data_IF_879559289141
#
_entry.id   IF_879559289141
#
_cell.length_a   1.000
_cell.length_b   1.000
_cell.length_c   1.000
_cell.angle_alpha   90.00
_cell.angle_beta   90.00
_cell.angle_gamma   90.00
#
_symmetry.space_group_name_H-M   'P 1'
#
loop_
_entity.id
_entity.type
_entity.pdbx_description
1 polymer ?
#
# COMPACT_ATOMS: atom_id res chain seq x y z
N UNK A 1 -10.25 -19.70 23.95
CA UNK A 1 -9.75 -20.28 22.88
C UNK A 1 -8.62 -19.84 22.10
N UNK A 2 -7.60 -20.23 21.46
CA UNK A 2 -6.44 -20.03 21.12
C UNK A 2 -6.21 -19.17 19.86
N UNK A 3 -6.16 -18.23 19.87
CA UNK A 3 -5.82 -17.42 18.95
C UNK A 3 -4.65 -17.72 18.40
N UNK A 4 -4.10 -18.34 16.89
CA UNK A 4 -3.23 -19.05 16.86
C UNK A 4 -2.67 -17.44 16.30
N UNK A 5 -1.19 -17.14 17.19
CA UNK A 5 -0.33 -16.36 16.21
C UNK A 5 0.28 -16.80 15.49
N UNK A 6 -0.22 -16.53 14.25
CA UNK A 6 0.76 -16.64 13.10
C UNK A 6 1.45 -15.95 12.76
N UNK A 7 3.10 -16.23 12.23
CA UNK A 7 4.26 -15.43 12.16
C UNK A 7 3.17 -14.52 11.13
N UNK A 8 4.06 -13.06 10.88
CA UNK A 8 4.08 -12.26 9.77
C UNK A 8 4.76 -13.12 9.01
N UNK A 9 4.52 -13.38 7.48
CA UNK A 9 5.44 -12.96 6.44
C UNK A 9 6.44 -12.43 6.80
N UNK A 10 8.31 -12.57 6.65
CA UNK A 10 8.78 -11.52 6.84
C UNK A 10 8.56 -10.91 4.89
N UNK A 11 9.25 -9.48 4.95
CA UNK A 11 9.44 -9.08 3.99
C UNK A 11 10.48 -9.70 2.96
N UNK A 12 11.51 -10.88 3.57
CA UNK A 12 12.19 -11.46 2.80
C UNK A 12 11.14 -12.64 2.28
N UNK A 13 10.33 -13.16 2.75
CA UNK A 13 9.76 -14.27 2.24
C UNK A 13 8.95 -14.33 1.06
N UNK A 14 8.81 -12.72 0.36
CA UNK A 14 8.20 -12.42 -0.74
C UNK A 14 8.81 -11.25 -1.27
N UNK A 15 9.60 -11.58 -1.58
CA UNK A 15 10.49 -10.20 -2.44
C UNK A 15 9.49 -10.21 -4.03
N UNK A 16 9.37 -8.54 -3.79
CA UNK A 16 8.67 -7.69 -4.48
C UNK A 16 6.72 -7.25 -3.95
N UNK A 17 7.12 -7.17 -2.86
CA UNK A 17 5.58 -6.57 -2.47
C UNK A 17 6.44 -5.14 -1.73
N UNK A 18 5.87 -4.14 -1.92
CA UNK A 18 5.87 -3.18 -1.41
C UNK A 18 4.70 -2.83 -0.19
N UNK A 19 5.55 -2.25 0.81
CA UNK A 19 4.70 -2.00 2.09
C UNK A 19 3.92 -0.72 1.83
N UNK A 20 2.69 -0.36 2.07
CA UNK A 20 2.25 1.34 2.19
C UNK A 20 1.72 1.21 3.75
N UNK A 21 2.36 2.16 4.52
CA UNK A 21 1.86 2.51 5.69
C UNK A 21 1.09 3.67 6.05
N UNK A 22 0.76 3.38 7.36
CA UNK A 22 -0.90 4.70 7.60
C UNK A 22 -2.38 4.50 7.17
N UNK A 23 -2.98 4.78 7.97
CA UNK A 23 -4.50 4.92 7.96
C UNK A 23 -5.14 5.12 6.08
N UNK A 24 -4.91 6.24 6.38
CA UNK A 24 -5.37 6.98 4.63
C UNK A 24 -4.72 5.97 3.97
N UNK A 25 -3.17 5.90 3.33
CA UNK A 25 -2.95 5.54 2.59
C UNK A 25 -3.34 3.77 2.04
N UNK A 26 -3.20 2.80 3.52
CA UNK A 26 -4.20 1.59 3.40
C UNK A 26 -5.58 1.60 3.10
N UNK A 27 -6.08 2.26 3.35
CA UNK A 27 -7.77 2.63 2.95
C UNK A 27 -7.34 2.70 1.11
N UNK A 28 -6.78 3.46 0.58
CA UNK A 28 -6.71 3.62 -0.75
C UNK A 28 -6.28 2.44 -1.41
N UNK A 29 -5.27 1.62 -1.22
CA UNK A 29 -4.87 0.84 -1.81
C UNK A 29 -5.91 -0.96 -1.65
N UNK A 30 -6.49 -0.62 -0.45
CA UNK A 30 -7.49 -1.87 -0.37
C UNK A 30 -8.71 -1.66 -0.86
N UNK A 31 -8.69 -0.46 -1.88
CA UNK A 31 -9.74 -0.33 -2.82
C UNK A 31 -8.94 -0.90 -4.16
N UNK A 32 -7.80 -1.13 -4.50
CA UNK A 32 -7.36 -1.79 -5.50
C UNK A 32 -7.32 -2.91 -5.80
N UNK A 33 -7.45 -3.83 -4.94
CA UNK A 33 -7.41 -5.16 -5.00
C UNK A 33 -6.28 -5.88 -5.15
N UNK A 34 -5.26 -5.42 -4.48
CA UNK A 34 -4.31 -5.70 -4.99
C UNK A 34 -2.95 -5.86 -3.48
N UNK A 35 -4.33 -5.64 -2.59
CA UNK A 35 -2.99 -6.17 -1.12
C UNK A 35 -2.90 -7.22 -0.52
N UNK A 36 -1.94 -8.12 -0.27
CA UNK A 36 -1.67 -9.26 -0.34
C UNK A 36 -2.12 -9.91 1.15
N UNK A 37 -1.76 -8.49 2.45
CA UNK A 37 -1.80 -8.86 3.95
C UNK A 37 -1.87 -7.29 4.49
N UNK A 38 -2.11 -7.28 5.49
CA UNK A 38 -2.51 -6.50 6.32
C UNK A 38 -1.62 -6.72 7.91
N UNK A 39 -0.77 -5.79 8.69
CA UNK A 39 -0.25 -5.91 9.54
C UNK A 39 -0.60 -5.02 10.53
N UNK A 40 -0.93 -5.63 11.83
CA UNK A 40 -0.99 -4.40 12.42
C UNK A 40 -0.83 -4.82 13.80
N UNK A 41 -0.03 -3.32 14.03
CA UNK A 41 0.88 -3.37 15.14
C UNK A 41 0.25 -3.85 16.21
N UNK A 42 1.02 -4.84 17.29
CA UNK A 42 0.50 -4.82 18.69
C UNK A 42 0.49 -3.71 19.50
N UNK A 43 -0.51 -3.93 20.56
CA UNK A 43 -0.40 -2.73 21.38
C UNK A 43 -1.71 -1.38 20.37
N UNK A 44 -1.40 -1.83 19.23
CA UNK A 44 -2.28 -0.48 18.07
C UNK A 44 -3.56 -0.52 18.78
N UNK A 45 -4.28 0.74 18.40
CA UNK A 45 -5.47 1.48 18.70
C UNK A 45 -6.61 0.31 17.75
N UNK A 46 -7.16 -0.48 18.06
CA UNK A 46 -8.15 -1.71 17.43
C UNK A 46 -9.01 -0.63 16.96
N UNK A 47 -9.92 0.56 17.98
CA UNK A 47 -11.16 0.98 17.44
C UNK A 47 -10.72 2.43 16.03
N UNK A 48 -9.55 2.48 16.41
CA UNK A 48 -9.16 3.07 15.24
C UNK A 48 -8.97 2.59 14.11
N UNK A 49 -8.31 1.24 13.84
CA UNK A 49 -7.78 0.41 13.07
C UNK A 49 -9.40 -0.72 12.26
N UNK A 50 -10.48 -0.16 12.99
CA UNK A 50 -11.56 -1.31 12.77
C UNK A 50 -11.92 -1.01 11.38
N UNK A 51 -11.77 -0.22 10.71
CA UNK A 51 -12.95 0.24 9.51
C UNK A 51 -11.97 -0.49 8.67
N UNK A 52 -10.52 -0.46 8.64
CA UNK A 52 -9.05 -1.04 7.98
C UNK A 52 -9.85 -2.49 8.22
N UNK A 53 -9.34 -2.92 9.18
CA UNK A 53 -9.79 -4.66 9.80
C UNK A 53 -10.97 -5.11 9.11
N UNK A 54 -11.78 -4.58 9.20
CA UNK A 54 -12.82 -4.78 8.78
C UNK A 54 -13.23 -4.82 7.26
N UNK A 55 -12.87 -4.30 6.50
CA UNK A 55 -12.79 -3.79 4.92
C UNK A 55 -11.80 -5.06 4.62
N UNK A 56 -10.53 -5.24 5.08
CA UNK A 56 -9.57 -6.24 4.32
C UNK A 56 -10.55 -7.87 4.73
N UNK A 57 -10.84 -7.67 5.67
CA UNK A 57 -11.49 -8.89 6.20
C UNK A 57 -12.82 -9.40 5.10
N UNK A 58 -13.55 -8.47 4.32
CA UNK A 58 -14.49 -8.80 3.64
C UNK A 58 -14.02 -8.66 2.28
N UNK A 59 -12.91 -7.88 2.20
CA UNK A 59 -12.43 -8.72 0.67
C UNK A 59 -11.55 -9.93 0.85
N UNK A 60 -11.47 -10.73 1.75
CA UNK A 60 -10.38 -11.69 1.57
C UNK A 60 -8.90 -11.52 2.52
N UNK A 61 -8.88 -10.19 2.76
CA UNK A 61 -7.50 -9.84 2.81
C UNK A 61 -7.02 -10.56 4.00
N UNK A 62 -5.60 -11.31 4.18
CA UNK A 62 -4.97 -11.39 5.31
C UNK A 62 -4.82 -10.72 6.04
N UNK A 63 -5.66 -10.98 7.51
CA UNK A 63 -5.35 -9.50 8.58
C UNK A 63 -4.00 -10.30 10.08
N UNK A 64 -2.90 -9.81 10.27
CA UNK A 64 -2.18 -10.22 10.77
C UNK A 64 -1.62 -9.62 11.90
N UNK A 65 -1.79 -9.64 13.37
CA UNK A 65 -1.18 -9.03 14.27
C UNK A 65 0.52 -9.31 14.22
N UNK A 66 1.00 -8.47 14.21
CA UNK A 66 2.59 -8.01 14.35
C UNK A 66 3.25 -7.44 15.53
N UNK A 67 4.40 -8.38 15.96
CA UNK A 67 5.02 -7.49 17.53
C UNK A 67 5.53 -6.20 16.97
N UNK A 68 5.42 -5.41 17.80
CA UNK A 68 5.84 -4.09 17.77
C UNK A 68 7.56 -3.99 17.34
N UNK A 69 8.27 -5.33 17.25
CA UNK A 69 9.49 -4.66 17.52
C UNK A 69 9.78 -4.99 15.56
N UNK A 70 9.34 -6.24 15.31
CA UNK A 70 9.16 -6.85 13.96
C UNK A 70 8.40 -5.64 12.79
N UNK A 71 7.39 -5.03 13.37
CA UNK A 71 6.38 -3.78 12.67
C UNK A 71 7.27 -2.64 12.36
N UNK A 72 7.92 -2.57 13.41
CA UNK A 72 9.11 -0.81 13.38
C UNK A 72 10.26 -1.40 12.33
N UNK A 73 10.84 -3.20 12.01
CA UNK A 73 11.47 -2.64 11.46
C UNK A 73 11.49 -2.91 9.96
N UNK A 74 9.70 -3.19 9.58
CA UNK A 74 9.22 -3.46 8.41
C UNK A 74 8.80 -1.80 7.65
N UNK A 75 9.15 -0.85 8.46
CA UNK A 75 8.54 0.34 8.64
C UNK A 75 10.20 1.54 8.44
N UNK A 76 10.47 2.44 7.48
CA UNK A 76 11.31 3.32 7.95
C UNK A 76 10.86 4.68 9.02
N UNK A 77 12.37 4.80 10.18
CA UNK A 77 11.49 5.15 11.49
C UNK A 77 11.00 6.66 11.27
N UNK A 78 10.81 7.43 9.93
CA UNK A 78 10.33 8.81 9.63
C UNK A 78 8.77 8.36 9.56
N UNK A 79 8.40 7.33 8.95
CA UNK A 79 6.77 7.24 8.68
C UNK A 79 6.07 7.17 9.80
N UNK A 80 4.81 7.78 9.53
CA UNK A 80 3.83 8.33 10.77
C UNK A 80 2.97 6.75 10.11
N UNK A 81 3.26 5.46 10.87
CA UNK A 81 2.67 4.44 9.89
C UNK A 81 1.05 4.40 10.49
N UNK A 82 0.86 4.26 12.40
CA UNK A 82 -0.22 4.89 12.71
C UNK A 82 -0.73 3.73 13.16
N UNK A 83 0.19 2.31 13.04
CA UNK A 83 -0.45 1.15 13.88
C UNK A 83 -1.11 -0.13 12.56
N UNK A 84 -0.78 0.80 11.16
CA UNK A 84 -0.87 -0.42 9.99
C UNK A 84 0.28 0.24 8.93
N UNK A 85 -0.11 -1.34 8.43
CA UNK A 85 0.89 -1.69 7.15
C UNK A 85 0.12 -2.36 6.29
N UNK A 86 0.01 -2.23 4.53
CA UNK A 86 -0.79 -3.13 3.64
C UNK A 86 0.38 -3.51 3.03
N UNK A 87 0.51 -5.12 3.04
CA UNK A 87 1.73 -5.21 1.90
C UNK A 87 1.21 -5.92 0.61
N UNK A 88 1.25 -4.94 -0.53
CA UNK A 88 0.63 -4.44 -1.52
C UNK A 88 1.55 -5.29 -3.01
N UNK A 89 1.01 -6.20 -3.87
CA UNK A 89 2.24 -6.42 -5.47
C UNK A 89 2.04 -4.80 -5.96
N UNK A 90 3.21 -5.09 -6.58
CA UNK A 90 3.79 -3.61 -7.16
C UNK A 90 2.87 -3.72 -8.65
N UNK A 91 2.49 -2.72 -9.52
CA UNK A 91 2.12 -2.86 -10.81
C UNK A 91 3.33 -3.01 -11.37
N UNK A 92 2.88 -3.86 -12.06
CA UNK A 92 4.12 -4.17 -13.49
C UNK A 92 4.17 -2.40 -14.28
N UNK A 93 5.13 -2.21 -14.19
CA UNK A 93 5.23 -0.75 -15.84
C UNK A 93 5.22 -1.02 -16.74
N UNK A 94 4.10 -0.60 -17.43
CA UNK A 94 4.04 -0.77 -18.81
C UNK A 94 4.95 -0.65 -19.54
N UNK A 95 5.40 -1.43 -20.90
CA UNK A 95 7.13 -1.02 -21.34
C UNK A 95 6.62 0.14 -22.23
N UNK A 96 7.35 0.88 -22.61
CA UNK A 96 7.32 2.36 -23.69
C UNK A 96 6.30 2.16 -24.80
N UNK A 97 6.87 1.12 -25.62
CA UNK A 97 5.76 0.52 -27.10
C UNK A 97 4.49 0.56 -26.81
N UNK A 98 4.00 0.20 -25.16
CA UNK A 98 2.57 0.23 -25.01
C UNK A 98 1.91 1.21 -25.15
N UNK A 99 2.57 2.44 -24.61
CA UNK A 99 1.82 4.15 -24.90
C UNK A 99 0.87 4.16 -25.95
N UNK A 100 1.20 3.83 -27.31
CA UNK A 100 0.13 4.37 -28.44
C UNK A 100 -1.28 3.43 -28.26
N UNK A 101 -0.72 1.66 -27.36
CA UNK A 101 -1.68 0.96 -27.68
C UNK A 101 -2.54 1.68 -26.65
N UNK A 102 -2.50 2.06 -25.39
CA UNK A 102 -2.91 2.60 -24.25
C UNK A 102 -3.63 3.65 -24.67
N UNK A 103 -3.47 4.39 -25.17
CA UNK A 103 -3.86 5.88 -25.71
C UNK A 103 -4.86 5.83 -27.08
N UNK A 104 -4.84 4.48 -27.57
CA UNK A 104 -6.02 3.91 -28.44
C UNK A 104 -7.52 3.94 -27.95
N UNK A 105 -8.53 4.43 -28.38
CA UNK A 105 -10.02 4.38 -27.49
C UNK A 105 -9.67 5.41 -26.38
N UNK A 106 -9.18 6.27 -25.92
CA UNK A 106 -9.20 7.10 -25.10
C UNK A 106 -9.94 8.35 -25.67
N UNK A 107 -10.81 8.83 -25.02
CA UNK A 107 -11.55 10.55 -25.42
C UNK A 107 -10.45 11.08 -25.29
N UNK A 108 -10.00 12.29 -25.20
CA UNK A 108 -9.08 13.30 -25.00
C UNK A 108 -7.76 12.77 -23.68
N UNK A 109 -7.15 12.16 -24.08
CA UNK A 109 -5.77 11.72 -22.85
C UNK A 109 -5.31 12.81 -22.05
N UNK A 110 -5.06 13.19 -20.83
CA UNK A 110 -3.94 13.89 -20.59
C UNK A 110 -2.75 12.87 -20.27
N UNK A 111 -1.58 13.36 -20.92
CA UNK A 111 -0.37 12.67 -20.15
C UNK A 111 0.51 13.67 -19.82
N UNK A 112 0.93 12.84 -18.46
CA UNK A 112 1.53 13.78 -17.76
C UNK A 112 3.27 12.96 -17.84
N UNK A 113 4.07 13.57 -17.99
CA UNK A 113 5.65 13.14 -18.38
C UNK A 113 6.27 13.71 -17.14
N UNK A 114 7.01 13.03 -16.62
CA UNK A 114 7.57 13.52 -15.57
C UNK A 114 9.55 13.16 -15.70
N UNK A 115 10.32 13.99 -16.04
CA UNK A 115 11.52 13.99 -16.19
C UNK A 115 12.26 14.45 -14.79
N UNK A 116 13.18 14.10 -14.54
CA UNK A 116 14.28 14.14 -13.52
C UNK A 116 13.92 14.66 -12.27
N UNK A 117 12.45 14.21 -11.75
CA UNK A 117 11.43 14.60 -10.30
C UNK A 117 12.24 13.37 -9.28
N UNK A 118 12.77 13.91 -8.53
CA UNK A 118 13.34 13.18 -7.38
C UNK A 118 12.80 13.13 -6.28
N UNK A 119 12.13 14.05 -5.63
CA UNK A 119 11.31 14.55 -4.50
C UNK A 119 10.16 14.00 -4.32
N UNK A 120 9.75 12.28 -3.96
CA UNK A 120 8.46 11.75 -3.39
C UNK A 120 7.25 13.14 -3.68
N UNK A 121 7.97 14.27 -2.36
CA UNK A 121 6.56 15.23 -2.24
C UNK A 121 6.54 16.18 -3.72
N UNK A 122 7.24 16.72 -4.47
CA UNK A 122 6.90 16.84 -5.33
C UNK A 122 6.32 15.88 -6.29
N UNK A 123 6.89 14.62 -6.83
CA UNK A 123 6.03 13.74 -7.36
C UNK A 123 4.74 13.73 -6.80
N UNK A 124 4.11 13.48 -5.99
CA UNK A 124 2.63 13.73 -5.25
C UNK A 124 2.11 14.92 -5.64
N UNK A 125 2.73 15.80 -6.02
CA UNK A 125 2.51 17.43 -5.78
C UNK A 125 1.75 17.39 -7.40
N UNK A 126 2.47 16.89 -8.80
CA UNK A 126 2.62 16.76 -9.99
C UNK A 126 1.21 15.85 -10.24
N UNK A 127 1.12 14.53 -9.61
CA UNK A 127 0.04 13.61 -9.46
C UNK A 127 -1.41 14.68 -9.28
N UNK A 128 -1.71 15.19 -7.80
CA UNK A 128 -2.57 16.06 -7.81
C UNK A 128 -3.12 17.19 -8.30
N UNK A 129 -2.27 17.39 -9.10
CA UNK A 129 -2.29 18.80 -9.93
C UNK A 129 -2.84 18.03 -11.39
N UNK A 130 -2.41 16.87 -11.79
CA UNK A 130 -3.13 16.66 -13.08
C UNK A 130 -4.32 15.71 -12.96
N UNK A 131 -4.83 15.31 -11.61
CA UNK A 131 -6.12 14.85 -11.31
C UNK A 131 -6.90 15.83 -11.41
N UNK A 132 -6.60 17.17 -10.70
CA UNK A 132 -7.63 18.11 -10.68
C UNK A 132 -8.26 18.68 -11.91
#
# INVERSE_FOLDING_TARGET
>A
MSQHRRKPSKKQDNPGLVAVSGMHPVRVVLKQDRVSEVWIRDGANEHRLKDVVMTAKSQGVRVVEVAARDFDEAVSAETNHQGVIALTKPRDMEPENALPILLDGLDDPLILVLDGVTDPHNFGACLRSAEA
#
